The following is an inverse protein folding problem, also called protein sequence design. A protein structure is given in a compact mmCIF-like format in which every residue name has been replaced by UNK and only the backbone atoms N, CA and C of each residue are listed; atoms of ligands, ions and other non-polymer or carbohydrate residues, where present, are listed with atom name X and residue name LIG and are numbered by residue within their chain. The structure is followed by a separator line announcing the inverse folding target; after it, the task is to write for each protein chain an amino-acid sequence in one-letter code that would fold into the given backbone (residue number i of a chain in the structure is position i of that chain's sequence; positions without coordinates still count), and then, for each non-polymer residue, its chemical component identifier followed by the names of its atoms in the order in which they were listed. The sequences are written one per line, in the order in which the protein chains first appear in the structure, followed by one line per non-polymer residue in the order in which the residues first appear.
data_IF_292823378462
#
_entry.id   IF_292823378462
#
_cell.length_a   1.000
_cell.length_b   1.000
_cell.length_c   1.000
_cell.angle_alpha   90.00
_cell.angle_beta   90.00
_cell.angle_gamma   90.00
#
_symmetry.space_group_name_H-M   'P 1'
#
loop_
_entity.id
_entity.type
_entity.pdbx_description
1 polymer ?
#
# COMPACT_ATOMS: atom_id res chain seq x y z
N UNK A 1 9.43 -21.48 -16.49
CA UNK A 1 8.76 -19.68 -16.30
C UNK A 1 7.92 -19.79 -15.00
N UNK A 2 7.20 -20.85 -14.88
CA UNK A 2 6.00 -21.25 -13.78
C UNK A 2 6.56 -21.67 -12.46
N UNK A 3 7.74 -21.90 -12.14
CA UNK A 3 8.83 -22.91 -10.90
C UNK A 3 8.91 -21.45 -10.61
N UNK A 4 9.61 -20.10 -11.38
CA UNK A 4 10.08 -18.86 -10.77
C UNK A 4 9.08 -18.25 -9.84
N UNK A 5 7.81 -18.37 -10.70
CA UNK A 5 6.43 -17.36 -10.18
C UNK A 5 6.47 -18.04 -9.03
N UNK A 6 6.21 -19.15 -8.79
CA UNK A 6 5.90 -20.21 -7.40
C UNK A 6 7.08 -20.23 -6.37
N UNK A 7 8.21 -20.21 -6.46
CA UNK A 7 9.38 -19.46 -5.57
C UNK A 7 9.30 -18.02 -5.33
N UNK A 8 8.52 -17.46 -6.02
CA UNK A 8 8.35 -16.27 -5.39
C UNK A 8 7.30 -15.77 -4.21
N UNK A 9 6.10 -16.34 -4.91
CA UNK A 9 4.75 -16.24 -4.01
C UNK A 9 5.21 -16.44 -3.07
N UNK A 10 6.33 -17.45 -2.52
CA UNK A 10 6.23 -17.65 -1.22
C UNK A 10 7.16 -16.97 -0.36
N UNK A 11 7.48 -15.79 -0.62
CA UNK A 11 8.22 -15.36 -0.28
C UNK A 11 7.76 -13.81 0.44
N UNK A 12 7.59 -13.68 1.88
CA UNK A 12 7.38 -12.70 2.54
C UNK A 12 8.07 -11.35 2.60
N UNK A 13 7.82 -10.49 2.25
CA UNK A 13 7.92 -8.75 2.30
C UNK A 13 8.87 -8.75 3.70
N UNK A 14 8.41 -9.19 4.45
CA UNK A 14 8.76 -8.89 6.09
C UNK A 14 10.71 -8.80 6.17
N UNK A 15 11.01 -7.55 6.65
CA UNK A 15 11.83 -7.14 6.73
C UNK A 15 13.01 -6.77 5.12
N UNK A 16 12.24 -6.46 3.95
CA UNK A 16 12.41 -6.32 2.88
C UNK A 16 12.93 -4.49 2.77
N UNK A 17 12.45 -4.03 3.53
CA UNK A 17 12.93 -2.70 3.41
C UNK A 17 13.58 -2.26 5.05
N UNK A 18 14.25 -2.98 5.68
CA UNK A 18 14.83 -2.86 7.23
C UNK A 18 16.11 -1.89 6.60
N UNK A 19 17.25 -2.46 5.45
CA UNK A 19 17.87 -1.40 4.70
C UNK A 19 17.62 -0.01 4.66
N UNK A 20 16.79 0.00 4.15
CA UNK A 20 16.39 1.36 3.49
C UNK A 20 16.07 2.00 4.33
N UNK A 21 15.28 1.69 5.47
CA UNK A 21 14.72 2.92 7.06
C UNK A 21 15.64 3.15 7.98
N UNK A 22 16.60 2.14 7.74
CA UNK A 22 18.22 2.73 8.88
C UNK A 22 18.57 4.17 8.86
N UNK A 23 18.57 4.51 7.98
CA UNK A 23 18.86 5.95 7.50
C UNK A 23 18.29 7.27 7.66
N UNK A 24 16.11 7.02 7.74
CA UNK A 24 15.41 7.67 7.93
C UNK A 24 15.43 8.18 9.18
N UNK A 25 15.36 9.42 9.15
CA UNK A 25 15.29 10.32 11.01
C UNK A 25 13.66 9.95 10.98
N UNK A 26 13.55 10.37 12.50
CA UNK A 26 12.18 10.42 13.51
C UNK A 26 11.08 11.14 13.15
N UNK A 27 10.90 12.08 11.82
CA UNK A 27 10.54 13.10 11.51
C UNK A 27 9.68 12.08 9.91
N UNK A 28 8.17 12.40 10.11
CA UNK A 28 7.53 11.56 8.97
C UNK A 28 7.91 12.82 7.59
N UNK A 29 8.17 14.23 7.97
CA UNK A 29 8.89 14.94 7.22
C UNK A 29 10.13 15.27 6.30
N UNK A 30 11.00 13.96 6.80
CA UNK A 30 12.33 14.13 6.45
C UNK A 30 12.34 13.19 5.21
N UNK A 31 11.06 12.55 4.85
CA UNK A 31 11.52 11.69 3.24
C UNK A 31 10.30 12.96 2.42
N UNK A 32 10.68 13.22 1.21
CA UNK A 32 10.53 14.27 0.18
C UNK A 32 8.78 13.93 -0.30
N UNK A 33 8.69 12.56 -0.46
CA UNK A 33 7.52 12.11 -0.99
C UNK A 33 6.44 11.86 0.32
N UNK A 34 6.67 12.68 1.46
CA UNK A 34 5.53 12.81 2.33
C UNK A 34 5.01 14.37 2.33
N UNK A 35 4.99 14.93 1.60
CA UNK A 35 4.66 15.91 0.57
C UNK A 35 3.87 15.61 -0.25
N UNK A 36 3.61 14.53 -0.52
CA UNK A 36 2.72 14.39 -1.65
C UNK A 36 1.56 14.62 -1.50
N UNK A 37 0.71 14.97 -2.95
CA UNK A 37 -0.67 15.60 -2.31
C UNK A 37 -1.45 14.37 -2.34
N UNK A 38 -1.36 13.28 -2.93
CA UNK A 38 -1.70 11.69 -2.61
C UNK A 38 -1.99 11.26 -1.02
N UNK A 39 -1.07 11.86 -0.42
CA UNK A 39 -1.15 11.36 1.29
C UNK A 39 -2.28 12.47 1.84
N UNK A 40 -2.45 13.47 1.21
CA UNK A 40 -3.51 14.48 1.82
C UNK A 40 -4.73 13.87 1.33
N UNK A 41 -4.92 13.90 0.25
CA UNK A 41 -6.49 13.25 -0.42
C UNK A 41 -6.77 12.00 0.63
N UNK A 42 -5.98 11.13 0.89
CA UNK A 42 -6.16 10.13 1.72
C UNK A 42 -6.55 10.31 3.07
N UNK A 43 -5.99 10.97 3.55
CA UNK A 43 -6.05 11.29 4.97
C UNK A 43 -7.03 12.52 5.52
N UNK A 44 -7.76 12.90 4.07
CA UNK A 44 -8.79 13.80 4.22
C UNK A 44 -9.99 12.96 3.98
N UNK A 45 -10.20 11.90 3.15
CA UNK A 45 -11.03 10.59 2.72
C UNK A 45 -11.18 10.24 4.18
N UNK A 46 -10.15 9.86 4.82
CA UNK A 46 -10.34 9.01 6.20
C UNK A 46 -10.42 9.35 7.31
N UNK A 47 -10.71 10.81 7.19
CA UNK A 47 -10.73 12.00 8.41
C UNK A 47 -11.91 11.64 9.19
N UNK A 48 -12.20 11.50 10.49
CA UNK A 48 -13.11 11.44 11.41
C UNK A 48 -13.77 9.55 11.57
N UNK A 49 -12.72 9.00 11.16
CA UNK A 49 -12.62 7.85 11.75
C UNK A 49 -12.00 7.24 13.15
N UNK A 50 -12.50 6.58 13.98
CA UNK A 50 -12.42 6.33 14.93
C UNK A 50 -10.61 5.84 15.20
N UNK A 51 -10.71 4.43 13.61
CA UNK A 51 -9.25 4.12 14.18
C UNK A 51 -8.97 3.62 12.67
N UNK A 52 -7.76 4.20 11.91
CA UNK A 52 -7.07 4.16 10.50
C UNK A 52 -5.99 3.28 11.23
N UNK A 53 -5.52 2.59 10.27
CA UNK A 53 -4.39 1.80 9.99
C UNK A 53 -3.49 2.28 8.73
N UNK A 54 -2.11 2.31 9.03
CA UNK A 54 -1.42 3.04 7.47
C UNK A 54 -0.79 1.54 7.14
N UNK A 55 -1.21 0.82 6.21
CA UNK A 55 -0.48 -0.87 5.78
C UNK A 55 0.95 -0.02 5.12
N UNK A 56 1.97 -0.63 5.44
CA UNK A 56 3.16 -0.20 4.83
C UNK A 56 3.91 1.09 5.10
N UNK A 57 3.24 2.03 6.15
CA UNK A 57 3.63 3.19 6.29
C UNK A 57 4.96 3.71 5.89
N UNK A 58 5.74 3.03 5.91
CA UNK A 58 7.22 3.12 5.51
C UNK A 58 7.78 4.60 6.08
N UNK A 59 8.23 5.54 5.62
CA UNK A 59 8.44 6.66 6.05
C UNK A 59 7.90 7.62 6.74
N UNK A 60 6.30 6.97 6.77
CA UNK A 60 5.49 8.03 7.91
C UNK A 60 4.69 9.09 7.28
N UNK A 61 4.79 9.38 5.79
CA UNK A 61 4.52 10.56 5.08
C UNK A 61 3.12 10.87 5.13
N UNK A 62 1.97 9.77 5.53
CA UNK A 62 0.77 9.51 5.71
C UNK A 62 0.24 10.14 7.02
N UNK A 63 1.35 9.70 8.11
CA UNK A 63 1.17 10.42 9.58
C UNK A 63 1.48 11.93 9.29
N UNK A 64 1.64 12.31 8.43
CA UNK A 64 1.89 14.07 8.40
C UNK A 64 0.52 14.45 8.49
N UNK A 65 -0.35 13.79 7.32
CA UNK A 65 -1.84 14.36 7.52
C UNK A 65 -2.43 13.51 8.65
N UNK A 66 -2.60 12.54 8.60
CA UNK A 66 -3.05 12.33 9.91
C UNK A 66 -2.42 11.43 11.81
N UNK A 67 -2.15 12.30 12.21
CA UNK A 67 -0.92 11.67 13.06
C UNK A 67 -1.64 10.69 13.83
N UNK A 68 -2.86 10.48 14.22
CA UNK A 68 -3.42 9.62 15.17
C UNK A 68 -3.50 8.07 14.19
N UNK A 69 -3.14 7.65 12.87
CA UNK A 69 -3.24 6.58 12.48
C UNK A 69 -1.77 5.89 12.80
N UNK A 70 -2.34 4.62 12.79
CA UNK A 70 -1.74 3.32 13.33
C UNK A 70 -0.64 2.99 12.59
N UNK A 71 0.48 3.14 12.58
CA UNK A 71 1.26 2.82 11.34
C UNK A 71 1.86 1.32 11.52
N UNK A 72 1.44 0.34 9.95
CA UNK A 72 1.89 -1.05 10.13
C UNK A 72 2.77 -1.06 9.11
N UNK A 73 3.66 -2.01 9.22
CA UNK A 73 5.11 -2.48 8.40
C UNK A 73 5.72 -3.64 8.51
N UNK A 74 6.20 -4.37 7.36
CA UNK A 74 6.73 -5.51 7.42
C UNK A 74 7.98 -5.40 7.53
N UNK A 75 8.57 -4.10 8.17
CA UNK A 75 10.08 -3.76 8.08
C UNK A 75 10.38 -3.03 9.58
N UNK A 76 11.71 -2.44 9.80
CA UNK A 76 11.77 -2.22 10.81
C UNK A 76 11.79 -0.54 10.75
N UNK A 77 10.36 0.31 10.67
CA UNK A 77 10.62 1.33 10.51
C UNK A 77 10.23 2.30 12.07
N UNK A 78 10.94 3.39 11.88
CA UNK A 78 10.34 4.46 13.03
C UNK A 78 8.96 4.99 13.47
N UNK A 79 8.40 4.95 12.27
CA UNK A 79 6.43 5.20 12.18
C UNK A 79 5.65 4.21 12.67
N UNK A 80 6.43 2.81 12.39
CA UNK A 80 5.01 1.56 12.57
C UNK A 80 4.92 1.49 14.01
N UNK A 81 3.90 1.46 14.67
CA UNK A 81 3.28 0.86 16.12
C UNK A 81 3.51 -0.58 15.59
N UNK A 82 2.95 -1.01 14.75
CA UNK A 82 3.20 -2.71 14.06
C UNK A 82 4.11 -3.16 13.35
N UNK A 83 5.54 -3.43 13.66
CA UNK A 83 6.30 -3.79 13.21
C UNK A 83 6.91 -5.63 12.74
N UNK A 84 7.01 -6.11 11.26
CA UNK A 84 7.37 -7.17 11.20
C UNK A 84 6.00 -7.97 10.80
N UNK A 85 5.10 -7.61 10.81
CA UNK A 85 3.74 -7.36 10.01
C UNK A 85 3.96 -8.16 8.31
N UNK A 86 3.21 -9.68 8.36
CA UNK A 86 3.38 -9.78 6.94
C UNK A 86 1.96 -9.39 6.68
N UNK A 87 1.51 -8.44 5.93
CA UNK A 87 0.04 -8.29 5.37
C UNK A 87 -0.44 -9.34 4.11
N UNK A 88 0.16 -10.37 3.81
CA UNK A 88 -0.80 -11.26 3.11
C UNK A 88 -0.99 -12.59 4.65
N UNK A 89 -0.58 -12.45 5.99
CA UNK A 89 -1.44 -12.89 6.46
C UNK A 89 -1.96 -11.90 8.24
N UNK A 90 -1.85 -10.69 7.59
CA UNK A 90 -2.52 -9.61 8.52
C UNK A 90 -3.87 -9.10 8.76
N UNK A 91 -4.68 -9.55 9.17
CA UNK A 91 -5.68 -8.79 9.57
C UNK A 91 -6.29 -8.55 10.46
N UNK A 92 -7.25 -7.16 10.43
CA UNK A 92 -7.52 -6.49 11.86
C UNK A 92 -9.16 -6.20 11.97
N UNK A 93 -9.55 -5.10 12.75
CA UNK A 93 -11.18 -4.08 12.56
C UNK A 93 -10.39 -2.92 12.99
N UNK A 94 -10.39 -2.25 11.78
CA UNK A 94 -9.84 -0.78 11.46
C UNK A 94 -11.23 0.03 11.05
N UNK A 95 -11.95 1.07 11.05
CA UNK A 95 -12.69 2.12 10.72
C UNK A 95 -12.23 2.48 9.72
N UNK A 96 -11.05 2.32 9.12
CA UNK A 96 -10.31 2.58 7.77
C UNK A 96 -8.72 2.73 7.72
N UNK A 97 -8.45 1.98 6.74
CA UNK A 97 -6.90 1.23 5.76
C UNK A 97 -6.45 2.29 4.81
N UNK A 98 -5.08 2.54 4.60
CA UNK A 98 -4.56 3.24 3.60
C UNK A 98 -3.59 1.92 3.16
N UNK A 99 -3.31 1.97 2.24
CA UNK A 99 -2.32 1.08 1.66
C UNK A 99 -1.54 2.33 0.58
N UNK A 100 -0.46 3.09 0.25
CA UNK A 100 0.16 3.67 -0.44
C UNK A 100 1.47 2.77 -1.29
N UNK A 101 1.58 2.56 -2.38
CA UNK A 101 2.75 1.28 -2.66
C UNK A 101 3.46 0.38 -2.52
N UNK A 102 2.31 -0.68 -1.73
CA UNK A 102 2.05 -1.41 -1.20
C UNK A 102 2.02 -2.63 -2.14
N UNK A 103 0.76 -2.53 -2.82
CA UNK A 103 0.34 -3.76 -3.74
C UNK A 103 1.89 -3.85 -4.97
N UNK A 104 1.96 -3.02 -5.45
CA UNK A 104 3.30 -3.42 -6.78
C UNK A 104 4.53 -3.72 -6.40
N UNK A 105 4.73 -3.78 -5.15
CA UNK A 105 5.76 -4.99 -4.64
C UNK A 105 5.33 -5.61 -3.97
N UNK A 106 4.17 -6.25 -4.06
CA UNK A 106 4.03 -8.01 -3.58
C UNK A 106 3.52 -8.90 -4.60
N UNK A 107 4.12 -9.78 -4.94
CA UNK A 107 3.35 -11.07 -5.73
C UNK A 107 1.83 -11.57 -5.43
N UNK A 108 1.94 -11.45 -4.08
CA UNK A 108 0.59 -12.04 -3.37
C UNK A 108 -0.63 -10.74 -2.98
N UNK A 109 -0.41 -9.63 -3.83
CA UNK A 109 -1.18 -8.07 -4.01
C UNK A 109 -2.65 -8.85 -3.69
N UNK A 110 -3.36 -9.90 -4.37
CA UNK A 110 -4.45 -10.00 -3.96
C UNK A 110 -4.87 -10.08 -2.72
N UNK A 111 -4.35 -11.64 -1.97
CA UNK A 111 -4.22 -11.36 -0.79
C UNK A 111 -4.16 -9.86 0.23
N UNK A 112 -3.23 -9.19 -0.05
CA UNK A 112 -3.01 -8.52 0.84
C UNK A 112 -4.37 -7.14 0.62
N UNK A 113 -4.64 -7.17 -1.02
CA UNK A 113 -6.13 -6.53 -1.37
C UNK A 113 -7.38 -6.85 -0.59
N UNK A 114 -7.45 -8.17 -0.53
CA UNK A 114 -8.53 -9.36 0.16
C UNK A 114 -8.14 -8.79 1.62
N UNK A 115 -7.61 -9.12 2.38
CA UNK A 115 -7.22 -9.04 3.58
C UNK A 115 -7.51 -6.96 4.34
N UNK A 116 -7.18 -6.39 3.61
CA UNK A 116 -7.59 -5.09 3.72
C UNK A 116 -8.74 -4.83 4.03
N UNK A 117 -9.82 -4.95 2.34
CA UNK A 117 -11.15 -5.31 2.14
C UNK A 117 -12.15 -5.87 3.67
N UNK A 118 -11.31 -6.80 3.71
CA UNK A 118 -12.34 -7.80 4.84
C UNK A 118 -11.85 -6.72 6.13
N UNK A 119 -10.71 -6.02 6.39
CA UNK A 119 -10.78 -5.86 7.67
C UNK A 119 -10.73 -4.18 7.85
N UNK A 120 -11.19 -3.84 6.70
CA UNK A 120 -11.87 -2.07 6.95
C UNK A 120 -13.58 -2.50 7.70
N UNK A 121 -13.49 -1.76 8.61
CA UNK A 121 -15.07 -1.40 8.75
C UNK A 121 -15.80 -0.20 7.46
N UNK A 122 -15.58 0.72 7.47
CA UNK A 122 -16.17 1.51 6.64
C UNK A 122 -14.91 2.04 5.16
N UNK A 123 -13.97 2.22 5.05
CA UNK A 123 -13.45 2.91 4.03
C UNK A 123 -11.71 2.16 3.78
N UNK A 124 -11.49 2.14 2.41
CA UNK A 124 -10.27 1.65 2.50
C UNK A 124 -9.53 2.72 1.31
N UNK A 125 -8.77 3.24 1.08
CA UNK A 125 -7.36 4.00 0.36
C UNK A 125 -6.37 3.19 -0.35
N UNK A 126 -6.58 2.89 -1.51
CA UNK A 126 -5.43 2.33 -2.26
C UNK A 126 -4.64 3.34 -3.18
N UNK A 127 -3.43 3.72 -2.89
CA UNK A 127 -2.73 4.22 -4.01
C UNK A 127 -1.50 3.74 -4.88
N UNK A 128 -1.85 3.53 -5.96
CA UNK A 128 -1.13 2.82 -6.98
C UNK A 128 0.43 3.65 -7.63
N UNK A 129 1.64 3.83 -7.75
CA UNK A 129 2.50 4.43 -8.53
C UNK A 129 2.16 3.65 -10.17
N UNK A 130 2.24 2.74 -10.39
CA UNK A 130 2.14 1.96 -11.30
C UNK A 130 0.96 1.50 -12.28
N UNK A 131 0.18 2.39 -13.19
CA UNK A 131 -0.68 2.38 -14.14
C UNK A 131 -1.12 0.64 -13.72
N UNK A 132 -2.49 0.28 -13.83
CA UNK A 132 -2.86 -1.13 -14.09
C UNK A 132 -3.03 -1.97 -15.16
N UNK A 133 -2.59 -2.97 -15.36
CA UNK A 133 -2.20 -3.71 -16.86
C UNK A 133 -3.95 -3.87 -17.46
N UNK A 134 -3.78 -3.58 -18.88
CA UNK A 134 -5.23 -3.94 -19.26
C UNK A 134 -5.23 -5.23 -19.76
N UNK A 135 -4.26 -6.99 -19.21
CA UNK A 135 -4.10 -7.96 -19.52
C UNK A 135 -3.81 -8.21 -17.96
N UNK A 136 -2.84 -9.52 -17.53
CA UNK A 136 -2.41 -10.20 -16.67
C UNK A 136 -1.27 -9.24 -15.89
N UNK A 137 -1.41 -9.26 -14.61
CA UNK A 137 -0.17 -8.75 -13.72
C UNK A 137 0.80 -9.12 -14.21
N UNK A 138 1.91 -8.29 -14.78
CA UNK A 138 3.24 -7.99 -15.31
C UNK A 138 4.33 -7.64 -13.85
N UNK A 139 5.48 -8.01 -13.93
CA UNK A 139 6.43 -7.70 -13.38
C UNK A 139 7.27 -6.09 -14.05
N UNK A 140 7.51 -5.14 -14.21
CA UNK A 140 7.85 -4.56 -15.15
C UNK A 140 9.38 -4.46 -14.44
N UNK A 141 9.46 -4.17 -13.55
CA UNK A 141 11.26 -3.83 -12.65
C UNK A 141 11.09 -5.09 -11.33
N UNK A 142 12.28 -5.15 -11.05
CA UNK A 142 12.89 -5.84 -9.81
C UNK A 142 13.65 -4.60 -9.28
N UNK A 143 13.50 -3.97 -8.08
CA UNK A 143 14.06 -3.51 -7.07
C UNK A 143 14.75 -3.89 -6.22
N UNK A 144 16.14 -4.05 -6.41
CA UNK A 144 17.71 -4.23 -5.69
C UNK A 144 18.30 -3.68 -5.20
N UNK A 145 17.73 -2.07 -5.02
CA UNK A 145 18.52 -0.65 -4.53
C UNK A 145 18.40 -0.69 -3.32
N UNK A 146 19.15 -0.52 -2.28
CA UNK A 146 19.29 -0.23 -1.15
C UNK A 146 19.22 -1.38 -0.38
N UNK A 147 19.14 -2.76 -0.47
CA UNK A 147 18.90 -3.87 -0.07
C UNK A 147 17.68 -4.60 -0.15
N UNK A 148 16.89 -4.20 -0.49
CA UNK A 148 15.34 -4.10 -1.01
C UNK A 148 15.46 -5.27 -2.02
N UNK A 149 14.28 -5.96 -2.20
CA UNK A 149 14.55 -7.02 -3.20
C UNK A 149 12.98 -7.28 -3.68
N UNK A 150 12.41 -6.42 -4.17
CA UNK A 150 10.59 -6.93 -4.25
C UNK A 150 10.45 -6.29 -6.05
N UNK A 151 9.65 -6.59 -6.35
CA UNK A 151 8.97 -6.40 -7.89
C UNK A 151 8.54 -5.11 -8.02
N UNK A 152 8.28 -4.51 -8.94
CA UNK A 152 7.40 -3.96 -9.58
C UNK A 152 6.11 -3.70 -10.40
N UNK A 153 4.91 -4.10 -10.08
CA UNK A 153 3.73 -5.06 -10.80
C UNK A 153 3.34 -3.86 -11.13
N UNK A 154 2.88 -4.26 -12.29
CA UNK A 154 1.21 -3.51 -13.14
C UNK A 154 0.22 -4.48 -12.60
N UNK A 155 -0.38 -4.20 -12.03
CA UNK A 155 -1.50 -5.04 -11.51
C UNK A 155 -2.21 -5.32 -12.84
N UNK A 156 -2.85 -6.77 -12.70
CA UNK A 156 -4.13 -7.04 -13.72
C UNK A 156 -5.41 -5.91 -13.37
N UNK A 157 -5.74 -4.51 -13.87
CA UNK A 157 -7.48 -4.18 -13.52
C UNK A 157 -8.40 -5.14 -14.13
N UNK A 158 -8.01 -6.06 -14.48
CA UNK A 158 -9.66 -7.10 -14.55
C UNK A 158 -9.11 -7.82 -12.87
N UNK A 159 -8.61 -8.68 -12.74
CA UNK A 159 -8.39 -8.76 -11.03
C UNK A 159 -8.48 -7.88 -10.17
N UNK A 160 -7.83 -6.72 -10.74
CA UNK A 160 -8.22 -5.76 -9.01
C UNK A 160 -9.70 -5.24 -8.92
N UNK A 161 -10.42 -5.11 -10.11
CA UNK A 161 -11.77 -4.88 -10.54
C UNK A 161 -12.58 -6.20 -10.01
N UNK A 162 -12.59 -7.67 -9.74
CA UNK A 162 -12.99 -8.28 -9.56
C UNK A 162 -13.07 -8.79 -7.94
N UNK A 163 -11.65 -8.43 -7.50
CA UNK A 163 -11.56 -8.04 -5.94
C UNK A 163 -12.40 -7.26 -4.89
N UNK A 164 -12.74 -5.70 -5.78
CA UNK A 164 -13.26 -5.00 -5.36
C UNK A 164 -15.37 -5.01 -5.67
N UNK A 165 -15.24 -5.51 -6.56
CA UNK A 165 -16.63 -6.19 -6.88
C UNK A 165 -16.99 -7.08 -6.25
N UNK A 166 -15.88 -8.34 -5.35
CA UNK A 166 -16.35 -9.28 -4.59
C UNK A 166 -16.87 -8.62 -3.10
N UNK A 167 -16.47 -7.54 -3.03
CA UNK A 167 -16.60 -6.84 -1.65
C UNK A 167 -18.03 -5.80 -1.85
N UNK A 168 -18.73 -5.60 -3.06
CA UNK A 168 -19.98 -5.13 -3.26
C UNK A 168 -19.71 -2.92 -2.50
N UNK A 169 -18.77 -2.77 -2.39
CA UNK A 169 -18.55 -1.78 -2.54
C UNK A 169 -19.84 -0.50 -2.27
N UNK A 170 -20.22 0.27 -1.21
CA UNK A 170 -21.45 1.55 -1.86
C UNK A 170 -20.73 2.71 -2.44
N UNK A 171 -19.34 2.68 -2.89
CA UNK A 171 -18.74 3.39 -3.89
C UNK A 171 -17.75 3.40 -3.97
N UNK A 172 -16.61 3.31 -5.05
CA UNK A 172 -15.32 3.52 -5.84
C UNK A 172 -15.25 4.81 -6.18
N UNK A 173 -14.33 5.59 -6.01
CA UNK A 173 -13.83 7.31 -6.47
C UNK A 173 -12.48 6.27 -6.51
N UNK A 174 -12.37 7.21 -8.11
CA UNK A 174 -10.75 6.92 -8.79
C UNK A 174 -10.18 8.24 -9.11
N UNK A 175 -8.78 8.79 -8.93
CA UNK A 175 -8.10 9.80 -9.11
C UNK A 175 -6.57 9.74 -9.82
N UNK A 176 -6.03 10.23 -10.61
CA UNK A 176 -5.41 10.30 -11.06
C UNK A 176 -4.53 11.44 -10.94
N UNK A 177 -3.72 11.52 -10.78
CA UNK A 177 -2.76 12.57 -9.91
C UNK A 177 -0.93 12.37 -10.93
N UNK A 178 -0.59 13.58 -11.42
CA UNK A 178 0.60 13.93 -12.13
C UNK A 178 1.83 13.77 -10.54
N UNK A 179 2.39 13.26 -10.10
CA UNK A 179 3.55 12.69 -9.44
C UNK A 179 5.09 12.69 -9.98
N UNK A 180 5.86 13.42 -8.73
CA UNK A 180 7.51 12.79 -9.14
C UNK A 180 7.70 11.62 -8.88
N UNK A 181 6.78 10.60 -8.46
CA UNK A 181 7.22 9.69 -7.72
C UNK A 181 7.31 8.52 -9.25
N UNK A 182 8.24 7.41 -9.06
CA UNK A 182 8.29 6.32 -9.79
C UNK A 182 8.19 6.32 -11.38
N UNK A 183 6.49 6.40 -11.73
CA UNK A 183 6.09 6.33 -13.15
C UNK A 183 5.51 7.40 -13.52
N UNK A 184 5.73 8.62 -12.49
CA UNK A 184 4.96 9.85 -12.75
C UNK A 184 3.46 9.80 -12.61
N UNK A 185 3.15 9.19 -11.94
CA UNK A 185 1.57 8.92 -11.69
C UNK A 185 1.36 8.15 -10.50
N UNK A 186 0.00 8.70 -9.95
CA UNK A 186 -0.25 7.97 -8.87
C UNK A 186 -1.64 7.67 -9.14
N UNK A 187 -2.28 6.69 -8.90
CA UNK A 187 -3.88 7.05 -9.06
C UNK A 187 -4.13 6.57 -7.55
N UNK A 188 -5.44 7.12 -7.29
CA UNK A 188 -6.17 6.83 -5.86
C UNK A 188 -7.39 6.02 -6.06
N UNK A 189 -7.76 4.88 -5.36
CA UNK A 189 -8.71 4.42 -5.16
C UNK A 189 -9.29 5.14 -3.74
N UNK A 190 -10.62 5.53 -3.70
CA UNK A 190 -11.38 5.65 -2.19
C UNK A 190 -12.10 4.91 -2.35
N UNK A 191 -12.75 3.91 -1.65
CA UNK A 191 -13.45 2.62 -1.48
C UNK A 191 -13.95 3.29 -0.16
N UNK A 192 -15.94 3.16 -0.02
CA UNK A 192 -16.60 2.88 0.60
C UNK A 192 -17.33 2.02 1.03
N UNK A 193 -17.25 1.49 2.04
CA UNK A 193 -18.18 0.15 2.34
C UNK A 193 -19.15 0.06 2.51
N UNK A 194 -20.15 -0.63 2.44
CA UNK A 194 -21.83 -0.76 3.00
C UNK A 194 -21.92 -0.54 4.28
#
# INVERSE_FOLDING_TARGET
MITKFIKQSMQSNVNKWDNWYKDLGTTPSAYKYSETETYKIAADFLRGLDVVEDWGVGAGGFLNHLPNAIGVDGSDTPFADKKFIDLCNYTTLANGIHLRHVLEHNYNWQKILNNALSSAVNKVVVTLFIPLSDSETKELAHNLKHGVDVPDLSISKKEFNEILESFSPKLVEVQTLKTPTGYGVEIIYKITKQ
#
